data_IF_017655183013
#
_entry.id   IF_017655183013
#
_cell.length_a   1.000
_cell.length_b   1.000
_cell.length_c   1.000
_cell.angle_alpha   90.00
_cell.angle_beta   90.00
_cell.angle_gamma   90.00
#
_symmetry.space_group_name_H-M   'P 1'
#
loop_
_entity.id
_entity.type
_entity.pdbx_description
1 polymer ?
#
# COMPACT_ATOMS: atom_id res chain seq x y z
N UNK A 1 6.85 -29.54 -28.73
CA UNK A 1 6.81 -29.82 -27.82
C UNK A 1 7.58 -28.37 -27.37
N UNK A 2 6.63 -27.60 -26.83
CA UNK A 2 7.58 -26.18 -26.26
C UNK A 2 7.95 -26.16 -24.72
N UNK A 3 8.97 -26.47 -24.00
CA UNK A 3 8.69 -26.44 -22.72
C UNK A 3 8.14 -24.98 -21.87
N UNK A 4 7.46 -25.57 -21.32
CA UNK A 4 6.49 -24.20 -20.24
C UNK A 4 7.20 -23.42 -19.61
N UNK A 5 8.03 -22.45 -19.39
CA UNK A 5 8.40 -21.63 -18.81
C UNK A 5 7.80 -22.07 -17.37
N UNK A 6 8.53 -22.63 -16.45
CA UNK A 6 8.54 -23.01 -15.02
C UNK A 6 7.87 -20.94 -14.34
N UNK A 7 6.50 -21.02 -13.89
CA UNK A 7 6.27 -19.97 -13.05
C UNK A 7 6.66 -19.29 -12.08
N UNK A 8 7.68 -18.34 -11.74
CA UNK A 8 8.71 -17.93 -11.02
C UNK A 8 7.65 -18.28 -9.39
N UNK A 9 8.03 -18.71 -8.64
CA UNK A 9 7.08 -18.91 -7.08
C UNK A 9 6.95 -17.53 -6.47
N UNK A 10 5.92 -16.88 -6.97
CA UNK A 10 5.22 -15.63 -6.11
C UNK A 10 5.02 -16.14 -4.97
N UNK A 11 5.54 -15.21 -3.55
CA UNK A 11 5.46 -15.27 -2.21
C UNK A 11 4.57 -13.60 -1.99
N UNK A 12 3.44 -13.58 -1.43
CA UNK A 12 2.47 -12.31 -1.49
C UNK A 12 2.35 -12.07 0.15
N UNK A 13 3.25 -11.09 0.36
CA UNK A 13 2.79 -10.08 1.99
C UNK A 13 1.64 -9.74 1.74
N UNK A 14 0.86 -9.73 2.67
CA UNK A 14 -0.39 -8.94 2.58
C UNK A 14 -0.54 -7.81 4.22
N UNK A 15 -0.20 -6.89 4.39
CA UNK A 15 -0.03 -5.63 5.16
C UNK A 15 -1.57 -5.46 5.44
N UNK A 16 -2.44 -5.93 6.42
CA UNK A 16 -3.20 -4.86 6.56
C UNK A 16 -3.71 -3.80 7.55
N UNK A 17 -4.15 -2.78 7.20
CA UNK A 17 -4.22 -1.75 8.18
C UNK A 17 -5.12 -1.65 9.28
N UNK A 18 -5.66 -0.12 9.92
CA UNK A 18 -6.95 -0.97 10.87
C UNK A 18 -8.11 -2.17 10.74
N UNK A 19 -8.96 -1.90 11.58
CA UNK A 19 -10.07 -2.98 11.81
C UNK A 19 -9.56 -4.68 11.44
N UNK A 20 -8.51 -4.74 10.84
CA UNK A 20 -8.44 -6.01 10.65
C UNK A 20 -7.97 -7.00 11.95
N UNK A 21 -8.08 -8.16 12.41
CA UNK A 21 -7.48 -9.11 13.31
C UNK A 21 -6.89 -10.74 12.68
N UNK A 22 -7.21 -10.45 11.66
CA UNK A 22 -6.91 -12.09 10.77
C UNK A 22 -5.48 -12.24 10.23
N UNK A 23 -4.70 -13.15 11.68
CA UNK A 23 -3.39 -13.22 11.89
C UNK A 23 -2.60 -14.11 9.98
N UNK A 24 -4.11 -14.97 9.68
CA UNK A 24 -3.49 -15.93 8.40
C UNK A 24 -4.69 -15.43 7.60
N UNK A 25 -4.74 -15.18 6.27
CA UNK A 25 -5.87 -15.41 5.68
C UNK A 25 -6.60 -17.08 4.71
N UNK A 26 -7.58 -17.17 5.16
CA UNK A 26 -7.70 -18.83 4.78
C UNK A 26 -8.26 -18.34 3.77
N UNK A 27 -6.96 -19.14 3.27
CA UNK A 27 -7.45 -19.33 1.33
C UNK A 27 -7.67 -20.82 1.31
N UNK A 28 -7.96 -20.95 0.43
CA UNK A 28 -8.68 -22.68 -0.36
C UNK A 28 -7.18 -22.83 -1.01
N UNK A 29 -5.89 -22.19 -0.82
CA UNK A 29 -4.70 -22.35 -1.71
C UNK A 29 -3.85 -22.94 -0.35
N UNK A 30 -2.34 -23.47 -0.83
CA UNK A 30 -1.76 -24.11 0.31
C UNK A 30 -1.36 -22.49 0.91
N UNK A 31 -1.11 -22.86 2.68
CA UNK A 31 -0.74 -21.97 3.08
C UNK A 31 1.25 -21.92 3.04
N UNK A 32 1.72 -22.39 2.18
CA UNK A 32 3.31 -22.09 2.06
C UNK A 32 3.42 -21.08 0.95
N UNK A 33 2.51 -20.14 0.32
CA UNK A 33 3.23 -19.18 -0.31
C UNK A 33 2.53 -17.50 0.15
N UNK A 34 1.04 -17.33 0.94
CA UNK A 34 0.83 -16.48 1.59
C UNK A 34 2.03 -15.78 2.93
N UNK A 35 2.07 -14.68 2.59
CA UNK A 35 2.77 -14.25 4.62
C UNK A 35 1.91 -13.06 4.72
N UNK A 36 0.80 -13.33 6.13
CA UNK A 36 0.30 -12.21 6.44
C UNK A 36 0.99 -11.36 7.20
N UNK A 37 1.35 -9.53 7.49
CA UNK A 37 1.68 -9.56 8.57
C UNK A 37 0.89 -8.49 8.84
N UNK A 38 0.17 -8.65 10.26
CA UNK A 38 -0.45 -7.20 10.72
C UNK A 38 0.45 -6.18 11.43
N UNK A 39 -0.91 -5.05 11.57
CA UNK A 39 0.13 -3.74 11.97
C UNK A 39 -0.49 -2.83 13.06
N UNK A 40 -1.97 -3.88 13.43
CA UNK A 40 -2.75 -3.09 14.47
C UNK A 40 -2.51 -2.81 15.77
N UNK A 41 -1.85 -3.40 16.20
CA UNK A 41 -1.18 -3.21 17.90
C UNK A 41 -0.56 -1.79 17.88
N UNK A 42 0.22 -1.26 16.70
CA UNK A 42 1.26 -0.24 16.93
C UNK A 42 0.88 0.94 16.73
N UNK A 43 0.82 2.16 17.20
CA UNK A 43 0.32 3.24 16.37
C UNK A 43 1.47 3.73 14.83
N UNK A 44 0.83 4.21 13.99
CA UNK A 44 2.02 4.04 12.24
C UNK A 44 3.02 4.63 12.78
N UNK A 45 3.29 6.18 13.17
CA UNK A 45 4.64 6.39 13.54
C UNK A 45 5.57 5.46 14.06
N UNK A 46 5.52 4.30 14.91
CA UNK A 46 6.45 3.09 15.76
C UNK A 46 6.63 2.28 14.79
N UNK A 47 5.49 1.54 13.79
CA UNK A 47 5.83 1.32 12.67
C UNK A 47 6.99 0.74 11.98
N UNK A 48 7.52 -0.91 12.03
CA UNK A 48 8.80 -0.66 11.72
C UNK A 48 8.54 -1.48 10.25
N UNK A 49 8.57 -0.62 9.43
CA UNK A 49 8.37 -0.60 8.22
C UNK A 49 9.21 -1.48 7.16
N UNK A 50 10.80 -1.05 7.96
CA UNK A 50 12.28 -1.46 7.37
C UNK A 50 11.89 -3.17 7.56
N UNK A 51 11.19 -4.09 8.74
CA UNK A 51 11.60 -4.92 9.03
C UNK A 51 10.13 -6.19 8.03
N UNK A 52 9.55 -4.99 8.11
CA UNK A 52 7.88 -5.63 7.13
C UNK A 52 8.16 -5.94 5.83
N UNK A 53 8.97 -5.30 4.95
CA UNK A 53 9.46 -5.15 3.87
C UNK A 53 10.64 -5.99 3.47
N UNK A 54 11.09 -6.48 4.59
CA UNK A 54 12.72 -6.78 4.25
C UNK A 54 12.43 -8.55 3.91
N UNK A 55 11.06 -9.36 4.06
CA UNK A 55 10.76 -10.36 4.28
C UNK A 55 9.66 -10.66 3.00
N UNK A 56 9.64 -10.28 2.11
CA UNK A 56 8.44 -10.45 0.94
C UNK A 56 8.81 -9.94 -0.43
N UNK A 57 8.51 -10.68 -1.12
CA UNK A 57 8.73 -10.48 -2.57
C UNK A 57 8.05 -9.59 -3.45
N UNK A 58 6.37 -10.16 -2.94
CA UNK A 58 5.15 -9.29 -3.51
C UNK A 58 3.95 -8.76 -2.38
N UNK A 59 3.84 -6.90 -2.60
CA UNK A 59 2.73 -6.66 -1.08
C UNK A 59 1.78 -5.75 -1.49
N UNK A 60 1.04 -6.76 -1.80
CA UNK A 60 -1.02 -6.31 -1.61
C UNK A 60 -0.95 -5.29 -0.22
N UNK A 61 -1.31 -4.20 -0.07
CA UNK A 61 -1.76 -3.43 1.19
C UNK A 61 -2.89 -3.14 1.16
N UNK A 62 -3.75 -3.17 2.14
CA UNK A 62 -5.06 -2.73 2.13
C UNK A 62 -5.13 -1.54 3.73
N UNK A 63 -5.20 -0.06 3.35
CA UNK A 63 -5.01 0.57 3.95
C UNK A 63 -6.38 1.69 4.34
N UNK A 64 -6.25 2.37 5.28
CA UNK A 64 -8.16 3.32 5.83
C UNK A 64 -7.30 4.40 5.33
N UNK A 65 -8.06 5.48 5.09
CA UNK A 65 -7.94 6.52 4.46
C UNK A 65 -9.06 7.62 4.80
N UNK A 66 -9.00 8.60 5.07
CA UNK A 66 -10.20 10.14 4.67
C UNK A 66 -10.00 10.46 3.74
N UNK A 67 -11.33 10.22 2.71
CA UNK A 67 -11.28 11.32 1.33
C UNK A 67 -11.72 12.78 1.27
N UNK A 68 -10.76 13.15 0.33
CA UNK A 68 -10.73 14.70 0.04
C UNK A 68 -11.46 15.04 -1.19
N UNK A 69 -12.02 14.22 -1.17
CA UNK A 69 -13.01 14.29 -2.73
C UNK A 69 -14.98 14.35 -2.65
N UNK A 70 -15.35 14.49 -2.88
CA UNK A 70 -16.44 14.62 -2.71
C UNK A 70 -16.91 13.16 -3.77
N UNK A 71 -16.73 12.63 -4.48
CA UNK A 71 -16.90 11.58 -5.69
C UNK A 71 -15.73 10.48 -4.96
N UNK A 72 -15.42 10.59 -3.64
CA UNK A 72 -15.40 9.31 -3.07
C UNK A 72 -15.70 9.19 -1.72
N UNK A 73 -16.70 8.19 -1.81
CA UNK A 73 -17.73 8.11 -0.48
C UNK A 73 -17.00 7.47 0.53
N UNK A 74 -17.31 7.42 1.77
CA UNK A 74 -17.15 6.12 2.57
C UNK A 74 -17.51 4.70 2.31
N UNK A 75 -16.69 3.95 2.50
CA UNK A 75 -17.24 2.66 1.58
C UNK A 75 -16.65 2.25 0.05
N UNK A 76 -15.81 3.40 -0.66
CA UNK A 76 -15.16 3.10 -2.11
C UNK A 76 -13.85 2.73 -1.82
N UNK A 77 -13.29 2.00 -3.06
CA UNK A 77 -11.63 1.56 -3.15
C UNK A 77 -11.42 2.55 -3.54
N UNK A 78 -10.21 2.95 -3.32
CA UNK A 78 -9.31 3.83 -4.38
C UNK A 78 -8.44 2.98 -4.58
N UNK A 79 -7.83 2.39 -5.73
CA UNK A 79 -6.33 1.56 -6.35
C UNK A 79 -5.31 2.77 -6.53
N UNK A 80 -4.81 3.16 -5.69
CA UNK A 80 -3.69 4.21 -5.68
C UNK A 80 -2.69 3.87 -6.68
N UNK A 81 -2.07 5.24 -6.85
CA UNK A 81 -1.17 5.58 -8.08
C UNK A 81 0.11 6.73 -7.72
N UNK A 82 -0.46 7.40 -6.88
CA UNK A 82 0.69 8.53 -6.13
C UNK A 82 0.43 8.77 -5.27
N UNK A 83 1.75 9.36 -4.27
CA UNK A 83 1.21 9.91 -3.33
C UNK A 83 2.14 11.23 -2.72
N UNK A 84 1.56 11.81 -1.64
CA UNK A 84 2.72 13.14 -1.21
C UNK A 84 2.79 12.94 0.25
N UNK A 85 4.01 12.93 0.13
CA UNK A 85 4.63 12.72 1.93
C UNK A 85 4.24 13.98 2.40
N UNK A 86 3.42 13.52 3.91
CA UNK A 86 4.12 15.00 4.69
C UNK A 86 4.01 14.00 6.38
N UNK A 87 4.72 12.79 5.95
CA UNK A 87 5.24 12.39 7.50
C UNK A 87 7.36 13.37 7.48
N UNK A 88 7.24 12.91 9.02
CA UNK A 88 8.68 13.38 9.36
C UNK A 88 8.99 12.05 10.32
N UNK A 89 10.27 12.24 10.49
CA UNK A 89 11.04 11.53 11.50
C UNK A 89 10.95 9.94 11.28
N UNK A 90 10.26 9.49 10.06
CA UNK A 90 10.70 7.92 9.96
C UNK A 90 11.38 7.94 9.04
N UNK A 91 12.54 6.50 9.07
CA UNK A 91 13.32 5.94 8.41
C UNK A 91 12.52 5.41 6.85
N UNK A 92 13.10 6.04 5.98
CA UNK A 92 12.61 5.97 4.70
C UNK A 92 13.64 5.36 4.11
N UNK A 93 14.50 4.85 4.39
CA UNK A 93 15.49 3.66 3.61
C UNK A 93 16.33 2.85 4.34
N UNK A 94 16.70 2.00 3.53
CA UNK A 94 17.62 1.03 4.00
C UNK A 94 18.87 1.35 4.17
N UNK A 95 19.25 2.47 3.29
CA UNK A 95 20.45 3.21 3.00
C UNK A 95 21.04 3.73 4.15
N UNK A 96 20.86 3.92 5.11
CA UNK A 96 21.35 4.36 5.73
C UNK A 96 22.78 4.87 6.42
N UNK A 97 23.49 4.06 6.35
CA UNK A 97 24.90 3.48 6.75
C UNK A 97 25.02 3.21 7.89
N UNK A 98 24.61 2.68 8.93
CA UNK A 98 24.21 1.92 9.55
C UNK A 98 24.62 0.84 9.92
N UNK A 99 24.15 0.00 8.70
CA UNK A 99 23.57 -1.89 8.60
C UNK A 99 24.85 -2.12 7.31
N UNK A 100 25.95 -3.03 7.96
CA UNK A 100 26.69 -3.70 6.86
C UNK A 100 25.97 -3.66 5.36
N UNK A 101 25.22 -4.11 5.52
CA UNK A 101 24.50 -4.75 4.11
C UNK A 101 23.65 -3.77 3.65
N UNK A 102 23.85 -2.71 3.73
CA UNK A 102 22.98 -1.39 3.19
C UNK A 102 24.22 0.24 3.45
N UNK A 103 25.30 0.11 3.12
CA UNK A 103 26.40 0.97 3.72
C UNK A 103 26.20 2.06 2.83
N UNK A 104 25.86 1.98 1.24
CA UNK A 104 26.17 2.98 0.34
C UNK A 104 24.94 3.69 0.20
N UNK A 105 25.01 4.68 -0.37
CA UNK A 105 23.56 6.11 -0.60
C UNK A 105 22.69 5.21 -1.70
N UNK A 106 21.01 5.29 -1.35
CA UNK A 106 20.40 5.29 -2.74
C UNK A 106 19.34 6.09 -2.81
N UNK A 107 19.19 6.16 -4.24
CA UNK A 107 18.28 7.23 -4.83
C UNK A 107 17.28 6.44 -5.41
N UNK A 108 16.33 5.97 -5.10
CA UNK A 108 15.46 5.44 -5.90
C UNK A 108 14.65 6.30 -6.10
N UNK A 109 14.18 5.77 -7.72
CA UNK A 109 13.17 6.50 -8.46
C UNK A 109 11.57 6.14 -7.80
N UNK A 110 10.64 7.23 -7.47
CA UNK A 110 9.53 7.50 -7.28
C UNK A 110 8.27 7.95 -8.27
N UNK A 111 8.94 7.92 -9.83
CA UNK A 111 7.67 8.57 -10.76
C UNK A 111 6.48 7.77 -10.82
N UNK A 112 6.73 6.28 -10.60
CA UNK A 112 5.39 5.16 -10.39
C UNK A 112 5.88 4.34 -9.38
N UNK A 113 5.60 4.88 -7.79
CA UNK A 113 5.82 4.56 -7.16
C UNK A 113 4.82 2.79 -6.65
N UNK A 114 4.11 2.82 -7.55
CA UNK A 114 3.11 1.35 -7.38
C UNK A 114 3.27 0.49 -8.17
N UNK A 115 3.18 -1.43 -8.04
CA UNK A 115 3.66 -1.73 -9.04
C UNK A 115 2.18 -1.61 -10.55
N UNK A 116 2.37 -1.13 -11.73
CA UNK A 116 1.33 -1.22 -12.52
C UNK A 116 0.25 -2.39 -12.90
N UNK A 117 1.41 -3.64 -13.02
CA UNK A 117 0.73 -5.33 -13.35
C UNK A 117 -0.15 -4.99 -12.07
N UNK A 118 0.08 -5.40 -10.52
CA UNK A 118 -0.62 -5.56 -10.06
C UNK A 118 -1.67 -4.51 -9.77
N UNK A 119 -1.78 -3.40 -9.55
CA UNK A 119 -2.70 -2.21 -10.03
C UNK A 119 -3.84 -2.82 -10.82
N UNK A 120 -3.04 -3.32 -11.73
CA UNK A 120 -4.01 -3.64 -13.06
C UNK A 120 -4.92 -4.66 -12.78
N UNK A 121 -4.54 -6.21 -12.69
CA UNK A 121 -5.14 -7.06 -11.41
C UNK A 121 -6.26 -7.06 -10.51
N UNK A 122 -5.96 -5.92 -9.98
CA UNK A 122 -6.92 -5.35 -8.68
C UNK A 122 -8.08 -4.24 -9.27
N UNK A 123 -7.72 -3.96 -10.30
CA UNK A 123 -8.89 -3.03 -11.21
C UNK A 123 -9.83 -4.14 -12.00
N UNK A 124 -8.84 -4.88 -12.65
CA UNK A 124 -10.04 -5.94 -13.20
C UNK A 124 -10.76 -6.87 -12.20
N UNK A 125 -10.12 -6.86 -11.54
CA UNK A 125 -11.13 -8.03 -10.44
C UNK A 125 -12.28 -7.24 -9.72
N UNK A 126 -11.92 -5.74 -9.16
CA UNK A 126 -12.93 -5.25 -8.54
C UNK A 126 -13.92 -5.05 -9.59
N UNK A 127 -13.94 -4.74 -11.00
CA UNK A 127 -14.81 -4.30 -12.15
C UNK A 127 -15.27 -6.14 -12.12
N UNK A 128 -14.75 -7.05 -11.90
CA UNK A 128 -15.75 -8.31 -12.17
C UNK A 128 -16.48 -8.87 -10.81
N UNK A 129 -16.35 -8.69 -9.62
CA UNK A 129 -16.59 -8.11 -8.56
C UNK A 129 -17.87 -7.32 -8.54
N UNK A 130 -17.90 -6.28 -8.83
CA UNK A 130 -19.08 -4.89 -9.04
C UNK A 130 -19.02 -4.06 -7.68
N UNK A 131 -17.52 -4.67 -7.72
CA UNK A 131 -16.96 -3.17 -6.10
C UNK A 131 -17.00 -1.79 -6.55
N UNK A 132 -17.44 -1.02 -5.73
CA UNK A 132 -17.24 0.28 -6.04
C UNK A 132 -15.93 0.65 -5.67
N UNK A 133 -15.33 1.44 -7.08
CA UNK A 133 -13.86 1.38 -7.25
C UNK A 133 -13.23 2.92 -7.51
N UNK A 134 -12.39 3.69 -7.43
CA UNK A 134 -11.36 4.20 -8.31
C UNK A 134 -10.30 3.98 -9.02
N UNK A 135 -10.22 3.98 -10.24
CA UNK A 135 -8.90 2.85 -10.86
C UNK A 135 -7.24 3.66 -10.49
N UNK A 136 -7.30 5.45 -9.77
CA UNK A 136 -6.57 6.10 -9.59
C UNK A 136 -6.63 7.10 -8.53
N UNK A 137 -5.87 7.05 -7.83
CA UNK A 137 -5.83 8.39 -6.58
C UNK A 137 -4.73 8.41 -6.13
N UNK A 138 -4.04 9.63 -5.79
CA UNK A 138 -3.08 10.76 -5.29
C UNK A 138 -3.76 10.63 -3.16
N UNK A 139 -2.59 9.56 -2.72
CA UNK A 139 -2.79 9.78 -1.33
C UNK A 139 -1.83 10.48 -0.52
N UNK A 140 -2.13 11.58 0.18
CA UNK A 140 -0.88 12.35 1.36
C UNK A 140 -0.95 11.28 2.84
N UNK A 141 0.24 11.36 2.81
CA UNK A 141 0.40 10.59 4.27
C UNK A 141 1.38 11.07 4.99
N UNK A 142 0.24 11.61 6.19
CA UNK A 142 0.07 12.64 7.36
C UNK A 142 1.25 11.47 8.45
N UNK A 143 2.25 12.83 9.26
CA UNK A 143 2.62 11.81 10.83
C UNK A 143 1.74 11.30 11.33
N UNK A 144 0.84 12.08 11.88
CA UNK A 144 -0.08 11.12 13.10
C UNK A 144 0.82 11.26 14.35
N UNK A 145 -0.09 10.85 15.49
CA UNK A 145 -1.18 10.55 15.54
C UNK A 145 -2.56 11.15 15.21
N UNK A 146 -2.40 12.80 15.36
CA UNK A 146 -4.04 13.54 15.60
C UNK A 146 -4.61 13.35 13.98
N UNK A 147 -5.60 13.47 13.21
CA UNK A 147 -6.19 13.90 12.40
C UNK A 147 -5.79 15.11 11.96
N UNK A 148 -5.37 15.57 10.85
CA UNK A 148 -5.39 16.99 10.46
C UNK A 148 -6.68 18.10 10.70
N UNK A 149 -6.00 18.92 10.82
CA UNK A 149 -7.02 20.49 11.21
C UNK A 149 -7.93 20.87 9.59
N UNK A 150 -9.06 21.39 9.57
CA UNK A 150 -9.54 21.54 8.62
C UNK A 150 -8.70 22.53 7.45
N UNK A 151 -7.42 23.40 7.89
CA UNK A 151 -6.75 24.01 7.03
C UNK A 151 -6.04 23.14 5.99
N UNK A 152 -5.39 21.93 7.14
CA UNK A 152 -4.46 21.23 6.67
C UNK A 152 -5.03 20.45 5.48
N UNK A 153 -6.70 20.05 5.69
CA UNK A 153 -7.44 19.36 4.54
C UNK A 153 -7.79 20.28 3.52
N UNK A 154 -8.11 21.34 3.63
CA UNK A 154 -8.11 22.05 2.61
C UNK A 154 -6.84 22.02 1.42
N UNK A 155 -5.85 22.35 2.25
CA UNK A 155 -4.04 22.60 1.51
C UNK A 155 -4.34 21.21 0.86
N UNK A 156 -4.20 20.12 1.42
CA UNK A 156 -4.23 18.99 0.77
C UNK A 156 -4.95 18.73 -0.43
N UNK A 157 -6.62 19.02 -0.64
CA UNK A 157 -7.48 19.05 -1.15
C UNK A 157 -6.77 19.97 -2.73
N UNK A 158 -6.75 21.29 -2.42
CA UNK A 158 -5.58 22.55 -3.31
C UNK A 158 -4.69 21.55 -4.12
N UNK A 159 -3.95 20.92 -3.34
CA UNK A 159 -2.32 20.04 -4.47
C UNK A 159 -2.66 18.86 -4.71
N UNK A 160 -4.42 18.35 -4.75
CA UNK A 160 -4.57 17.51 -6.30
C UNK A 160 -5.16 16.27 -5.06
N UNK A 161 -4.78 16.19 -3.69
CA UNK A 161 -4.40 15.23 -3.31
C UNK A 161 -6.07 14.38 -2.86
N UNK A 162 -6.57 13.30 -2.87
CA UNK A 162 -7.90 12.56 -3.10
C UNK A 162 -7.97 11.32 -2.20
N UNK A 163 -7.15 10.95 -1.43
CA UNK A 163 -7.34 9.85 -0.08
C UNK A 163 -5.92 10.88 0.68
N UNK A 164 -6.32 10.43 2.10
CA UNK A 164 -5.49 10.48 3.51
C UNK A 164 -4.63 9.57 4.33
N UNK A 165 -3.96 9.39 4.67
CA UNK A 165 -3.76 8.30 5.36
C UNK A 165 -2.34 8.61 6.18
N UNK A 166 -2.06 7.62 6.93
CA UNK A 166 -0.69 7.58 8.24
C UNK A 166 0.33 6.47 7.47
N UNK A 167 -0.11 5.96 6.56
CA UNK A 167 0.71 4.65 6.48
C UNK A 167 1.22 4.42 5.56
N UNK A 168 0.96 5.08 4.61
CA UNK A 168 1.13 4.31 3.12
C UNK A 168 3.38 4.95 2.33
N UNK A 169 3.22 5.87 3.37
CA UNK A 169 4.53 6.71 3.85
C UNK A 169 5.44 6.07 5.01
N UNK A 170 6.58 5.35 5.03
CA UNK A 170 7.60 5.05 3.85
C UNK A 170 7.86 3.36 3.22
N UNK A 171 5.94 3.09 3.93
CA UNK A 171 6.04 1.24 2.89
C UNK A 171 6.54 1.52 1.53
N UNK A 172 6.22 2.09 0.79
CA UNK A 172 6.02 2.22 -0.54
C UNK A 172 7.63 2.23 -1.28
N UNK A 173 7.85 3.28 -0.45
CA UNK A 173 9.32 3.40 -0.83
C UNK A 173 10.31 2.56 -0.44
N UNK A 174 10.19 1.60 0.76
CA UNK A 174 10.85 0.95 1.04
C UNK A 174 10.73 -0.68 0.35
N UNK A 175 9.52 -0.62 -0.13
CA UNK A 175 9.21 -1.88 -1.21
C UNK A 175 9.91 -1.70 -2.24
N UNK A 176 10.13 -0.34 -2.77
CA UNK A 176 10.84 -0.29 -4.33
C UNK A 176 12.16 -0.37 -4.06
N UNK A 177 12.54 0.23 -2.86
CA UNK A 177 14.40 0.04 -2.53
C UNK A 177 14.93 -1.38 -2.81
N UNK A 178 13.57 -2.24 -1.95
CA UNK A 178 13.70 -4.13 -2.36
C UNK A 178 13.45 -4.51 -3.44
N UNK A 179 13.36 -3.66 -3.98
CA UNK A 179 12.66 -4.26 -5.77
C UNK A 179 11.70 -5.02 -5.82
N UNK A 180 10.70 -4.36 -4.82
CA UNK A 180 9.27 -5.39 -4.71
C UNK A 180 8.30 -5.24 -5.51
N UNK A 181 7.16 -6.22 -6.39
CA UNK A 181 6.25 -5.03 -6.59
C UNK A 181 4.89 -4.98 -5.17
N UNK A 182 4.62 -3.44 -5.26
CA UNK A 182 4.25 -2.98 -4.17
C UNK A 182 2.77 -2.06 -4.72
N UNK A 183 1.59 -2.69 -3.78
CA UNK A 183 0.23 -1.89 -4.57
C UNK A 183 -0.97 -2.18 -3.14
N UNK A 184 -1.46 -0.53 -3.35
CA UNK A 184 -2.46 -0.28 -2.16
C UNK A 184 -4.16 0.01 -2.41
N UNK A 185 -4.72 -0.91 -1.26
CA UNK A 185 -6.13 -0.87 -1.31
C UNK A 185 -6.24 0.59 -1.02
N UNK A 186 -6.32 1.15 -0.72
CA UNK A 186 -7.29 2.86 -0.01
C UNK A 186 -8.50 2.69 0.21
N UNK A 187 -9.14 2.29 1.26
CA UNK A 187 -10.80 2.65 1.36
C UNK A 187 -10.89 3.65 2.32
N UNK A 188 -11.91 4.37 1.95
CA UNK A 188 -12.60 5.42 2.35
C UNK A 188 -13.51 5.23 3.43
N UNK A 189 -13.30 5.81 4.65
CA UNK A 189 -13.91 5.54 5.76
C UNK A 189 -14.46 6.59 6.23
N UNK A 190 -14.10 7.81 5.72
CA UNK A 190 -14.94 8.81 6.14
C UNK A 190 -14.30 10.32 4.92
N UNK A 191 -14.84 11.29 5.60
CA UNK A 191 -13.95 12.94 4.77
C UNK A 191 -13.39 13.94 4.96
N UNK A 192 -12.10 12.93 6.15
CA UNK A 192 -11.31 13.91 6.58
C UNK A 192 -12.89 14.99 7.68
N UNK A 193 -12.36 16.30 7.44
CA UNK A 193 -12.35 17.44 8.24
C UNK A 193 -13.27 18.61 7.36
N UNK A 194 -13.15 18.57 5.87
CA UNK A 194 -13.43 19.61 5.29
C UNK A 194 -14.70 19.97 4.89
N UNK A 195 -15.83 18.90 4.75
CA UNK A 195 -16.89 18.57 4.98
C UNK A 195 -17.66 19.09 5.69
N UNK A 196 -18.90 20.06 5.44
CA UNK A 196 -18.51 20.63 6.91
C UNK A 196 -20.15 20.51 7.53
N UNK A 197 -20.96 19.87 6.81
CA UNK A 197 -22.35 19.01 7.15
C UNK A 197 -22.16 17.63 7.53
N UNK A 198 -21.14 17.18 7.54
CA UNK A 198 -20.81 15.79 8.37
C UNK A 198 -20.35 15.57 9.49
N UNK A 199 -20.42 14.46 10.13
CA UNK A 199 -19.76 14.65 11.66
C UNK A 199 -18.07 14.82 11.43
N UNK A 200 -17.54 15.23 11.88
CA UNK A 200 -16.08 14.82 11.76
C UNK A 200 -14.81 13.52 12.05
N UNK A 201 -14.21 13.33 11.41
CA UNK A 201 -13.61 12.05 11.50
C UNK A 201 -13.95 11.08 13.11
N UNK A 202 -14.44 10.34 13.69
CA UNK A 202 -14.45 9.67 14.86
C UNK A 202 -14.01 8.37 15.31
N UNK A 203 -13.38 7.83 15.75
CA UNK A 203 -12.76 6.57 15.93
C UNK A 203 -13.85 5.24 15.81
N UNK A 204 -15.29 5.86 16.06
CA UNK A 204 -16.25 4.72 16.07
C UNK A 204 -17.01 4.95 14.76
N UNK A 205 -16.99 6.10 14.33
CA UNK A 205 -17.33 6.52 12.80
C UNK A 205 -16.45 5.47 12.10
N UNK A 206 -15.00 5.13 11.98
CA UNK A 206 -14.19 4.38 11.58
C UNK A 206 -14.81 3.27 11.38
N UNK A 207 -14.69 2.69 12.98
CA UNK A 207 -14.73 1.16 13.02
C UNK A 207 -15.96 0.35 12.55
N UNK A 208 -16.98 1.27 12.91
CA UNK A 208 -18.64 0.99 11.62
C UNK A 208 -18.42 0.94 10.42
N UNK A 209 -17.90 1.90 9.42
CA UNK A 209 -17.45 1.34 7.99
C UNK A 209 -16.21 0.79 7.53
N UNK A 210 -15.75 0.46 8.60
CA UNK A 210 -14.42 -0.40 8.32
C UNK A 210 -15.04 -1.28 8.51
N UNK A 211 -15.86 -2.54 9.37
CA UNK A 211 -16.67 -3.79 9.10
C UNK A 211 -17.70 -3.94 8.23
N UNK A 212 -17.94 -2.83 7.45
CA UNK A 212 -19.14 -2.63 6.21
C UNK A 212 -17.82 -3.08 5.02
N UNK A 213 -16.70 -2.58 4.96
CA UNK A 213 -15.80 -2.26 4.15
C UNK A 213 -14.89 -3.48 3.99
N UNK A 214 -14.77 -4.21 5.14
CA UNK A 214 -13.50 -5.31 5.32
C UNK A 214 -13.98 -6.38 4.31
N UNK A 215 -15.18 -7.10 4.10
CA UNK A 215 -15.66 -7.76 3.17
C UNK A 215 -15.45 -7.39 1.65
N UNK A 216 -15.62 -6.44 1.43
CA UNK A 216 -15.52 -5.86 -0.02
C UNK A 216 -13.72 -6.22 -0.09
N UNK A 217 -12.77 -5.55 0.87
CA UNK A 217 -11.50 -6.06 0.54
C UNK A 217 -11.17 -6.97 0.44
N UNK A 218 -11.74 -8.20 1.40
CA UNK A 218 -11.41 -9.43 1.57
C UNK A 218 -11.35 -10.29 0.37
N UNK A 219 -12.77 -10.04 -0.19
CA UNK A 219 -12.97 -10.48 -1.25
C UNK A 219 -12.33 -9.59 -2.51
N UNK A 220 -11.85 -8.58 -2.79
CA UNK A 220 -10.58 -8.88 -3.68
C UNK A 220 -9.57 -9.00 -3.63
N UNK A 221 -9.20 -8.95 -2.43
CA UNK A 221 -7.69 -10.29 -2.17
C UNK A 221 -8.17 -11.44 -2.35
N UNK A 222 -8.88 -12.20 -2.06
CA UNK A 222 -8.51 -13.39 -2.37
C UNK A 222 -9.28 -13.74 -3.77
N UNK A 223 -9.88 -12.85 -4.52
CA UNK A 223 -10.19 -13.38 -5.95
C UNK A 223 -8.54 -12.79 -6.43
N UNK A 224 -7.41 -11.56 -6.26
CA UNK A 224 -6.61 -11.33 -6.82
C UNK A 224 -4.97 -11.91 -6.57
N UNK A 225 -5.22 -12.43 -5.59
CA UNK A 225 -4.34 -13.36 -5.09
C UNK A 225 -3.47 -14.54 -6.03
N UNK A 226 -4.99 -15.32 -6.68
CA UNK A 226 -4.87 -16.63 -7.70
C UNK A 226 -4.66 -16.09 -8.79
N UNK A 227 -4.62 -14.87 -8.93
CA UNK A 227 -4.79 -14.41 -10.59
C UNK A 227 -3.07 -13.92 -10.44
N UNK A 228 -2.77 -13.36 -9.19
CA UNK A 228 -1.22 -12.88 -9.44
C UNK A 228 -0.26 -14.42 -9.42
N UNK A 229 -0.65 -15.02 -8.82
CA UNK A 229 0.25 -16.20 -8.31
C UNK A 229 0.29 -17.12 -9.73
N UNK A 230 -0.72 -16.90 -10.95
CA UNK A 230 -0.68 -17.47 -12.31
C UNK A 230 -0.25 -16.86 -12.94
N UNK A 231 0.10 -15.82 -12.77
CA UNK A 231 0.63 -14.89 -13.90
C UNK A 231 2.37 -14.98 -13.58
N UNK A 232 3.20 -14.54 -15.03
CA UNK A 232 4.71 -14.59 -15.53
C UNK A 232 5.09 -13.43 -14.80
N UNK A 233 6.12 -13.44 -13.71
CA UNK A 233 6.22 -12.19 -12.98
C UNK A 233 8.21 -11.89 -13.16
N UNK A 234 8.76 -12.73 -13.58
CA UNK A 234 9.79 -12.91 -14.29
C UNK A 234 10.59 -11.50 -14.86
N UNK A 235 10.34 -10.89 -15.52
CA UNK A 235 10.40 -9.72 -16.29
C UNK A 235 10.17 -8.43 -15.28
N UNK A 236 9.19 -8.18 -15.30
CA UNK A 236 8.49 -7.25 -14.05
C UNK A 236 9.26 -6.94 -12.82
N UNK A 237 9.70 -8.12 -12.10
CA UNK A 237 10.22 -8.65 -10.65
C UNK A 237 11.98 -7.89 -11.47
N UNK A 238 12.70 -8.52 -12.28
CA UNK A 238 13.82 -8.16 -13.15
C UNK A 238 13.71 -7.08 -13.17
N UNK A 239 12.90 -6.11 -13.78
CA UNK A 239 13.33 -4.85 -13.92
C UNK A 239 12.87 -3.66 -12.79
N UNK A 240 12.22 -4.29 -11.46
CA UNK A 240 12.43 -3.48 -10.25
C UNK A 240 14.10 -3.65 -9.52
N UNK A 241 14.01 -5.28 -9.46
CA UNK A 241 15.71 -5.27 -9.16
C UNK A 241 16.89 -4.74 -9.43
N UNK A 242 16.84 -4.59 -11.28
CA UNK A 242 17.58 -3.54 -11.93
C UNK A 242 17.32 -2.17 -11.26
N UNK A 243 16.23 -1.77 -11.41
CA UNK A 243 15.78 -0.62 -11.32
C UNK A 243 16.68 -0.02 -9.84
N UNK A 244 16.21 -0.74 -8.71
CA UNK A 244 17.08 -0.60 -7.35
C UNK A 244 18.37 -0.61 -7.14
N UNK A 245 19.03 -1.59 -7.77
CA UNK A 245 20.33 -1.59 -7.95
C UNK A 245 21.22 -0.50 -8.76
N UNK A 246 20.42 0.04 -9.67
CA UNK A 246 21.36 1.20 -10.25
C UNK A 246 20.81 2.38 -9.66
N UNK A 247 20.38 2.11 -8.73
CA UNK A 247 19.64 3.22 -7.33
C UNK A 247 20.76 3.15 -5.98
N UNK A 248 21.48 2.41 -6.03
CA UNK A 248 22.79 2.52 -5.42
C UNK A 248 23.85 2.89 -5.99
N UNK A 249 24.80 4.09 -4.96
CA UNK A 249 25.72 4.60 -5.48
C UNK A 249 27.22 3.47 -5.18
N UNK A 250 28.04 3.19 -6.31
CA UNK A 250 29.08 2.13 -6.49
C UNK A 250 30.02 2.46 -5.13
N UNK A 251 30.77 1.88 -4.23
CA UNK A 251 31.66 2.72 -3.35
C UNK A 251 32.31 3.38 -3.96
N UNK A 252 33.04 4.85 -3.57
CA UNK A 252 34.27 5.58 -3.60
C UNK A 252 35.07 4.76 -3.73
N UNK A 253 35.55 4.99 -5.24
CA UNK A 253 37.30 5.02 -5.36
C UNK A 253 37.75 5.42 -4.74
#
# INVERSE_FOLDING_TARGET
MALGAACTPVKIGIICGAGRTEKYLDTPFDKKNIDCVLIHTIMPSKVNHQANIWKVVHVLVTTACGSLREEIQPGDMVIIDQFIDRTSLRPQTFYDGSHCSARRMCHISMAEPFCPKTREVLIETAKKLGLPYLSKGTIVTIKGPHFSSRAESFVFRTLGADVINMTTIPEVVLAREAGICYASIAMAIDYNCWKEHEEAVSVDGVLKTMKENANKAKSLLLTTIPQIVSMEWSEPLQNLKNMAQCSVLPPRL
#
